data_IF_282342512950
#
_entry.id   IF_282342512950
#
_cell.length_a   1.000
_cell.length_b   1.000
_cell.length_c   1.000
_cell.angle_alpha   90.00
_cell.angle_beta   90.00
_cell.angle_gamma   90.00
#
_symmetry.space_group_name_H-M   'P 1'
#
loop_
_entity.id
_entity.type
_entity.pdbx_description
1 polymer ?
#
# COMPACT_ATOMS: atom_id res chain seq x y z
N UNK A 1 13.21 48.75 10.94
CA UNK A 1 13.34 47.94 9.63
C UNK A 1 13.80 46.38 10.17
N UNK A 2 14.04 45.80 10.77
CA UNK A 2 14.93 44.66 11.09
C UNK A 2 13.08 43.29 10.85
N UNK A 3 11.94 43.50 11.01
CA UNK A 3 11.16 42.40 11.08
C UNK A 3 10.28 42.00 9.81
N UNK A 4 10.85 42.65 8.79
CA UNK A 4 10.48 42.40 7.42
C UNK A 4 11.43 41.19 7.02
N UNK A 5 12.96 41.10 7.10
CA UNK A 5 13.67 39.67 7.46
C UNK A 5 12.53 38.64 8.34
N UNK A 6 12.51 38.57 9.48
CA UNK A 6 12.22 37.68 9.83
C UNK A 6 10.16 37.20 9.71
N UNK A 7 9.82 37.36 8.82
CA UNK A 7 8.28 37.57 8.19
C UNK A 7 8.41 36.43 7.25
N UNK A 8 9.49 37.08 6.33
CA UNK A 8 10.50 36.58 5.01
C UNK A 8 10.78 34.79 5.49
N UNK A 9 11.84 35.17 6.47
CA UNK A 9 11.80 33.95 6.64
C UNK A 9 10.86 32.64 7.51
N UNK A 10 9.96 33.16 8.50
CA UNK A 10 8.80 32.69 8.83
C UNK A 10 7.65 31.97 7.69
N UNK A 11 7.65 32.45 6.46
CA UNK A 11 6.83 32.34 5.28
C UNK A 11 7.27 31.44 4.51
N UNK A 12 8.79 31.41 4.36
CA UNK A 12 9.68 30.21 4.16
C UNK A 12 9.42 28.93 4.83
N UNK A 13 9.99 28.99 6.09
CA UNK A 13 9.94 27.78 6.78
C UNK A 13 8.25 27.36 6.72
N UNK A 14 7.41 27.92 6.98
CA UNK A 14 6.11 27.56 6.75
C UNK A 14 5.65 26.68 5.78
N UNK A 15 5.88 27.17 4.74
CA UNK A 15 5.40 26.71 3.00
C UNK A 15 6.49 25.76 3.04
N UNK A 16 7.73 25.64 3.38
CA UNK A 16 8.43 23.93 3.79
C UNK A 16 8.19 23.08 4.37
N UNK A 17 7.60 23.51 5.61
CA UNK A 17 6.82 22.79 6.23
C UNK A 17 5.70 21.99 5.68
N UNK A 18 4.47 22.79 5.26
CA UNK A 18 3.78 22.51 4.68
C UNK A 18 3.37 21.71 3.45
N UNK A 19 4.84 21.85 2.83
CA UNK A 19 5.28 21.43 1.10
C UNK A 19 5.76 19.59 1.75
N UNK A 20 6.75 19.81 2.70
CA UNK A 20 7.13 18.61 3.29
C UNK A 20 5.84 17.27 3.42
N UNK A 21 5.11 18.02 4.64
CA UNK A 21 3.42 17.59 5.11
C UNK A 21 3.08 16.94 4.16
N UNK A 22 3.02 17.78 2.82
CA UNK A 22 1.84 17.49 1.37
C UNK A 22 2.58 16.12 1.08
N UNK A 23 3.85 16.25 0.83
CA UNK A 23 4.82 15.25 0.26
C UNK A 23 4.86 14.05 0.66
N UNK A 24 4.86 14.43 2.03
CA UNK A 24 5.46 12.98 2.95
C UNK A 24 4.51 12.01 3.61
N UNK A 25 2.95 12.98 3.70
CA UNK A 25 1.30 12.42 4.20
C UNK A 25 0.78 11.86 2.51
N UNK A 26 0.98 11.96 1.38
CA UNK A 26 0.00 11.66 0.38
C UNK A 26 0.69 9.73 0.48
N UNK A 27 -0.21 9.21 1.08
CA UNK A 27 -0.59 7.72 1.11
C UNK A 27 -0.21 7.12 -0.94
N UNK A 28 0.54 6.49 -0.69
CA UNK A 28 1.19 5.89 -1.75
C UNK A 28 0.07 4.91 -2.64
N UNK A 29 -1.12 4.67 -1.46
CA UNK A 29 -2.26 4.07 -2.24
C UNK A 29 -3.48 4.98 -3.06
N UNK A 30 -3.18 6.23 -2.59
CA UNK A 30 -3.72 7.25 -3.31
C UNK A 30 -3.68 7.43 -4.51
N UNK A 31 -2.39 7.02 -4.74
CA UNK A 31 -1.93 7.26 -6.46
C UNK A 31 -1.97 5.82 -7.24
N UNK A 32 -2.62 4.86 -7.20
CA UNK A 32 -2.83 3.70 -7.88
C UNK A 32 -3.65 4.16 -9.36
N UNK A 33 -2.24 3.93 -9.94
CA UNK A 33 -2.42 3.59 -11.57
C UNK A 33 -3.50 2.90 -12.05
N UNK A 34 -4.35 3.29 -12.00
CA UNK A 34 -5.49 2.12 -12.69
C UNK A 34 -5.51 1.90 -13.92
N UNK A 35 -5.07 3.17 -14.48
CA UNK A 35 -5.34 2.14 -16.55
C UNK A 35 -4.36 0.91 -16.80
N UNK A 36 -3.31 1.11 -16.04
CA UNK A 36 -1.79 0.19 -16.01
C UNK A 36 -1.70 -0.79 -15.52
N UNK A 37 -2.67 -1.58 -14.53
CA UNK A 37 -2.68 -2.44 -13.57
C UNK A 37 -3.21 -3.59 -14.65
N UNK A 38 -2.40 -4.92 -14.65
CA UNK A 38 -3.44 -5.35 -15.73
C UNK A 38 -4.17 -6.67 -14.76
N UNK A 39 -3.68 -6.89 -13.45
CA UNK A 39 -4.21 -7.56 -12.70
C UNK A 39 -3.97 -6.82 -11.06
N UNK A 40 -4.52 -8.21 -9.75
CA UNK A 40 -4.81 -7.69 -8.87
C UNK A 40 -4.76 -9.25 -8.09
N UNK A 41 -3.41 -9.53 -7.63
CA UNK A 41 -3.37 -10.70 -7.04
C UNK A 41 -3.77 -10.81 -5.29
N UNK A 42 -4.54 -11.35 -4.80
CA UNK A 42 -4.35 -11.32 -3.09
C UNK A 42 -4.43 -12.56 -2.52
N UNK A 43 -3.93 -12.85 -1.00
CA UNK A 43 -4.05 -14.04 -0.43
C UNK A 43 -4.48 -13.41 0.68
N UNK A 44 -5.44 -14.26 1.38
CA UNK A 44 -5.71 -14.31 3.00
C UNK A 44 -5.16 -15.36 3.66
N UNK A 45 -4.86 -14.89 4.70
CA UNK A 45 -4.78 -16.22 5.61
C UNK A 45 -2.88 -15.59 6.82
N UNK A 46 -2.48 -16.51 7.45
CA UNK A 46 -1.24 -16.26 8.59
C UNK A 46 -0.19 -17.59 7.77
N UNK A 47 0.81 -16.57 8.07
CA UNK A 47 1.69 -17.58 7.97
C UNK A 47 2.61 -17.36 5.86
N UNK A 48 3.68 -18.31 5.93
CA UNK A 48 4.65 -18.03 4.82
C UNK A 48 4.27 -18.73 3.63
N UNK A 49 3.27 -19.77 3.75
CA UNK A 49 2.10 -20.40 2.84
C UNK A 49 0.66 -20.33 2.39
N UNK A 50 0.61 -18.96 1.88
CA UNK A 50 -0.57 -19.08 1.02
C UNK A 50 -1.09 -20.31 0.21
N UNK A 51 -2.34 -20.71 1.04
CA UNK A 51 -2.83 -21.78 0.24
C UNK A 51 -3.80 -21.48 -0.92
N UNK A 52 -4.03 -20.55 -0.94
CA UNK A 52 -4.68 -19.62 -2.43
C UNK A 52 -4.40 -18.49 -2.54
N UNK A 53 -4.30 -18.28 -3.61
CA UNK A 53 -4.17 -17.08 -4.56
C UNK A 53 -5.34 -16.72 -5.76
N UNK A 54 -5.92 -15.38 -5.06
CA UNK A 54 -6.78 -15.01 -5.89
C UNK A 54 -6.52 -14.07 -6.96
N UNK A 55 -6.80 -14.15 -8.36
CA UNK A 55 -6.38 -13.35 -9.35
C UNK A 55 -7.41 -12.63 -10.11
N UNK A 56 -7.62 -11.34 -9.95
CA UNK A 56 -8.71 -10.30 -10.70
C UNK A 56 -8.07 -9.99 -12.10
N UNK A 57 -8.62 -10.06 -12.72
CA UNK A 57 -8.03 -9.64 -14.61
C UNK A 57 -9.31 -8.61 -15.05
N UNK A 58 -10.13 -8.68 -14.44
CA UNK A 58 -11.62 -8.17 -15.28
C UNK A 58 -11.59 -6.52 -14.78
N UNK A 59 -11.76 -5.70 -15.10
CA UNK A 59 -11.68 -3.75 -15.06
C UNK A 59 -12.41 -3.52 -13.80
N UNK A 60 -13.53 -4.17 -13.75
CA UNK A 60 -14.43 -3.73 -12.53
C UNK A 60 -14.61 -4.55 -11.45
N UNK A 61 -14.00 -5.64 -11.22
CA UNK A 61 -13.44 -6.17 -10.22
C UNK A 61 -11.90 -5.45 -9.64
N UNK A 62 -11.00 -4.80 -10.58
CA UNK A 62 -9.50 -4.18 -10.65
C UNK A 62 -10.58 -2.70 -9.84
N UNK A 63 -10.65 -2.34 -10.18
CA UNK A 63 -11.59 -0.71 -9.91
C UNK A 63 -12.24 -0.83 -8.62
N UNK A 64 -12.48 -2.45 -8.18
CA UNK A 64 -13.66 -2.36 -6.82
C UNK A 64 -12.39 -2.39 -5.76
N UNK A 65 -11.66 -2.97 -5.76
CA UNK A 65 -10.48 -3.13 -5.11
C UNK A 65 -9.73 -1.74 -5.13
N UNK A 66 -8.96 -1.20 -6.21
CA UNK A 66 -8.24 -0.15 -5.91
C UNK A 66 -9.29 1.18 -5.08
N UNK A 67 -11.01 1.35 -5.63
CA UNK A 67 -11.89 2.05 -4.70
C UNK A 67 -11.46 2.21 -3.31
N UNK A 68 -11.45 0.42 -3.47
CA UNK A 68 -11.54 0.31 -1.18
C UNK A 68 -10.50 0.29 -0.57
N UNK A 69 -9.09 0.34 -2.00
CA UNK A 69 -7.95 0.80 -0.78
C UNK A 69 -7.54 2.65 -0.96
N UNK A 70 -7.98 3.12 -1.80
CA UNK A 70 -7.96 4.51 -1.93
C UNK A 70 -8.70 4.81 -1.03
N UNK A 71 -10.11 4.53 -0.08
CA UNK A 71 -10.95 5.01 0.70
C UNK A 71 -10.23 4.30 2.23
N UNK A 72 -9.22 3.68 2.20
CA UNK A 72 -8.82 3.53 3.30
C UNK A 72 -8.24 4.56 4.38
N UNK A 73 -8.38 4.86 5.81
CA UNK A 73 -8.03 6.27 6.28
C UNK A 73 -6.80 5.45 6.89
N UNK A 74 -5.56 6.17 6.38
CA UNK A 74 -4.08 5.83 6.72
C UNK A 74 -3.64 6.28 7.37
N UNK A 75 -3.59 6.43 8.67
CA UNK A 75 -2.98 7.28 9.89
C UNK A 75 -1.68 6.53 9.67
N UNK A 76 -0.29 7.22 9.22
CA UNK A 76 1.09 7.07 9.33
C UNK A 76 1.56 6.80 10.96
N UNK A 77 2.28 5.20 10.76
CA UNK A 77 2.69 5.03 11.91
C UNK A 77 4.33 4.97 11.41
N UNK A 78 5.21 5.31 12.94
CA UNK A 78 6.20 5.03 12.97
C UNK A 78 6.49 4.07 13.80
N UNK A 79 6.60 3.25 13.03
CA UNK A 79 7.42 1.44 13.94
C UNK A 79 7.88 1.74 14.70
N UNK A 80 8.01 1.07 15.82
CA UNK A 80 8.60 0.69 17.23
C UNK A 80 10.06 -0.11 17.02
N UNK A 81 9.86 -1.10 16.12
CA UNK A 81 10.53 -2.50 15.89
C UNK A 81 11.02 -2.04 14.10
N UNK A 82 11.70 -2.99 13.58
CA UNK A 82 11.84 -2.91 12.36
C UNK A 82 11.27 -3.65 11.48
N UNK A 83 10.85 -3.38 10.21
CA UNK A 83 10.09 -4.13 9.12
C UNK A 83 9.99 -5.55 9.54
N UNK A 84 11.29 -6.28 9.58
CA UNK A 84 11.36 -7.63 9.86
C UNK A 84 10.91 -8.30 10.54
N UNK A 85 10.68 -7.41 12.16
CA UNK A 85 10.43 -7.87 13.63
C UNK A 85 8.89 -7.41 13.39
N UNK A 86 8.45 -6.50 12.62
CA UNK A 86 6.35 -6.37 12.57
C UNK A 86 6.21 -7.51 11.67
N UNK A 87 7.08 -8.14 10.91
CA UNK A 87 6.84 -9.06 9.80
C UNK A 87 6.86 -10.67 10.86
N UNK A 88 7.74 -10.84 11.86
CA UNK A 88 7.97 -11.55 12.37
C UNK A 88 6.67 -12.20 13.68
N UNK A 89 6.72 -10.97 14.29
CA UNK A 89 6.30 -10.21 15.50
C UNK A 89 3.73 -10.55 14.64
N UNK A 90 3.60 -9.74 13.75
CA UNK A 90 2.56 -9.48 12.85
C UNK A 90 2.21 -10.39 12.53
N UNK A 91 1.35 -11.48 12.34
CA UNK A 91 0.33 -12.40 11.15
C UNK A 91 -0.08 -11.96 10.53
N UNK A 92 0.56 -12.22 9.08
CA UNK A 92 -0.61 -11.25 7.88
C UNK A 92 -1.59 -11.72 7.42
N UNK A 93 -2.53 -10.87 7.85
CA UNK A 93 -4.11 -11.37 7.45
C UNK A 93 -4.20 -11.06 5.93
N UNK A 94 -3.74 -10.45 5.43
CA UNK A 94 -4.16 -10.61 3.64
C UNK A 94 -2.89 -9.33 2.95
N UNK A 95 -2.62 -10.13 2.22
CA UNK A 95 -1.52 -9.62 0.84
C UNK A 95 -2.22 -8.71 -0.05
N UNK A 96 -1.81 -7.81 -0.94
CA UNK A 96 -2.64 -7.31 -2.11
C UNK A 96 -1.78 -6.98 -3.15
N UNK A 97 -1.84 -7.40 -4.31
CA UNK A 97 -0.07 -7.25 -5.28
C UNK A 97 -0.88 -6.85 -6.32
N UNK A 98 0.15 -5.71 -6.66
CA UNK A 98 -0.48 -4.62 -7.83
C UNK A 98 0.24 -5.46 -9.47
N UNK A 99 0.00 -5.39 -10.54
CA UNK A 99 0.66 -6.05 -11.53
C UNK A 99 0.14 -5.08 -12.82
N UNK A 100 1.55 -4.12 -12.79
CA UNK A 100 1.24 -3.43 -14.08
C UNK A 100 2.04 -3.81 -15.39
N UNK A 101 0.87 -3.25 -16.53
CA UNK A 101 1.38 -3.59 -17.84
C UNK A 101 3.04 -2.98 -18.19
N UNK A 102 2.86 -1.80 -17.71
CA UNK A 102 4.58 -1.54 -17.72
C UNK A 102 5.09 -1.31 -16.32
N UNK A 103 5.59 -1.93 -15.90
CA UNK A 103 6.82 -1.89 -14.92
C UNK A 103 8.34 -0.36 -14.35
N UNK A 104 7.90 0.40 -15.85
CA UNK A 104 8.75 1.48 -15.66
C UNK A 104 7.48 2.88 -15.91
N UNK A 105 6.39 2.81 -16.05
CA UNK A 105 5.45 3.17 -15.62
C UNK A 105 5.00 3.82 -13.78
N UNK A 106 4.94 2.28 -13.49
CA UNK A 106 4.65 2.04 -12.19
C UNK A 106 6.02 2.93 -11.16
N UNK A 107 7.45 2.30 -11.70
CA UNK A 107 8.51 3.53 -10.87
C UNK A 107 8.12 4.77 -10.86
N UNK A 108 7.57 5.24 -12.34
CA UNK A 108 7.63 7.13 -12.57
C UNK A 108 6.69 7.71 -11.21
N UNK A 109 5.82 6.73 -11.23
CA UNK A 109 4.58 7.49 -10.44
C UNK A 109 4.08 7.01 -8.64
N UNK A 110 5.70 6.05 -8.44
CA UNK A 110 5.58 5.49 -6.82
C UNK A 110 4.46 4.93 -6.93
N UNK A 111 4.10 4.67 -7.45
CA UNK A 111 2.40 3.57 -7.31
C UNK A 111 2.77 2.27 -6.79
N UNK A 112 2.20 2.18 -5.48
CA UNK A 112 2.08 1.40 -4.24
C UNK A 112 2.32 -0.24 -5.29
N UNK A 113 3.44 -1.12 -4.76
CA UNK A 113 2.83 -2.83 -5.32
C UNK A 113 2.97 -3.85 -4.80
N UNK A 114 2.82 -3.86 -3.68
CA UNK A 114 2.25 -4.68 -2.70
C UNK A 114 1.65 -3.82 -1.08
N UNK A 115 0.56 -3.97 -0.38
CA UNK A 115 0.29 -3.36 0.71
C UNK A 115 0.24 -5.19 1.83
N UNK A 116 0.74 -5.03 2.53
CA UNK A 116 0.29 -5.87 3.43
C UNK A 116 -0.82 -5.76 4.74
N UNK A 117 -1.51 -6.04 4.51
CA UNK A 117 -2.42 -5.85 6.37
C UNK A 117 -2.13 -6.98 7.00
N UNK A 118 -1.59 -6.39 8.40
CA UNK A 118 -1.55 -7.57 9.55
C UNK A 118 -2.47 -7.27 11.06
N UNK A 119 -3.01 -8.15 11.43
CA UNK A 119 -3.98 -8.49 12.02
C UNK A 119 -3.83 -7.49 13.26
N UNK A 120 -2.65 -6.94 13.55
CA UNK A 120 -2.61 -5.85 14.55
C UNK A 120 -3.39 -4.46 14.06
N UNK A 121 -3.84 -4.85 13.27
CA UNK A 121 -3.99 -3.12 12.23
C UNK A 121 -3.13 -2.13 11.24
N UNK A 122 -1.72 -2.77 11.63
CA UNK A 122 -0.79 -2.10 10.48
C UNK A 122 -0.51 -2.57 8.84
N UNK A 123 -0.25 -1.64 8.23
CA UNK A 123 -0.53 -2.07 6.71
C UNK A 123 0.86 -1.73 6.38
N UNK A 124 1.92 -2.59 5.76
CA UNK A 124 3.18 -2.60 5.03
C UNK A 124 2.81 -1.80 3.73
N UNK A 125 3.35 -0.64 2.66
CA UNK A 125 3.17 -0.41 1.51
C UNK A 125 4.21 -0.12 1.35
N UNK A 126 5.02 -1.10 0.29
CA UNK A 126 6.08 -1.35 -0.88
C UNK A 126 5.83 -0.80 -1.90
N UNK A 127 6.73 0.06 -2.65
CA UNK A 127 6.76 0.53 -4.01
C UNK A 127 7.34 -0.39 -4.55
N UNK A 128 7.43 -0.27 -6.03
CA UNK A 128 7.41 -1.06 -6.97
C UNK A 128 9.29 -1.35 -7.25
N UNK A 129 9.74 -0.98 -6.54
CA UNK A 129 11.52 -1.08 -6.35
C UNK A 129 11.79 -1.07 -5.01
N UNK A 130 10.84 -1.47 -4.03
CA UNK A 130 11.31 -2.43 -3.00
C UNK A 130 12.23 -1.18 -1.85
N UNK A 131 12.08 -0.01 -2.40
CA UNK A 131 13.18 1.07 -1.70
C UNK A 131 12.52 1.85 -0.44
N UNK A 132 10.85 1.59 -0.96
CA UNK A 132 10.64 1.89 0.25
C UNK A 132 9.40 1.50 0.87
N UNK A 133 9.65 1.67 1.94
CA UNK A 133 8.15 0.70 2.86
C UNK A 133 7.22 1.93 3.88
N UNK A 134 6.56 1.92 3.75
CA UNK A 134 5.58 2.97 4.18
C UNK A 134 4.86 2.32 5.20
N UNK A 135 4.98 2.80 6.42
CA UNK A 135 3.97 2.03 7.61
C UNK A 135 2.48 3.59 8.17
N UNK A 136 1.81 1.99 8.09
CA UNK A 136 0.45 3.09 8.36
C UNK A 136 -0.77 1.77 9.13
N UNK A 137 -1.26 2.72 10.21
CA UNK A 137 -2.15 1.86 10.61
C UNK A 137 -3.72 1.98 9.95
N UNK A 138 -4.83 1.74 9.93
CA UNK A 138 -5.56 1.23 9.33
C UNK A 138 -7.03 0.32 10.04
N UNK A 139 -8.69 0.92 9.59
CA UNK A 139 -9.42 -0.32 9.70
C UNK A 139 -9.56 -0.65 8.29
N UNK A 140 -9.10 -1.66 7.86
CA UNK A 140 -9.38 -2.74 6.62
C UNK A 140 -10.56 -3.35 6.60
N UNK A 141 -11.37 -3.14 7.27
CA UNK A 141 -12.81 -4.28 7.47
C UNK A 141 -13.39 -4.05 5.74
N UNK A 142 -13.51 -2.56 5.58
CA UNK A 142 -14.48 -2.73 4.30
C UNK A 142 -13.35 -3.19 3.08
N UNK A 143 -12.61 -2.90 3.26
CA UNK A 143 -11.52 -3.74 1.99
C UNK A 143 -11.54 -5.75 2.39
N UNK A 144 -11.34 -5.80 3.27
CA UNK A 144 -11.65 -7.68 3.55
C UNK A 144 -13.16 -8.05 2.36
N UNK A 145 -14.07 -7.26 3.47
CA UNK A 145 -15.39 -7.23 2.69
C UNK A 145 -15.64 -7.39 1.12
N UNK A 146 -14.77 -6.58 0.42
CA UNK A 146 -14.70 -6.42 -1.37
C UNK A 146 -13.81 -7.35 -1.76
N UNK A 147 -12.75 -7.90 -1.17
CA UNK A 147 -11.74 -8.91 -1.57
C UNK A 147 -12.41 -9.97 -1.58
N UNK A 148 -13.47 -10.08 -0.44
CA UNK A 148 -14.09 -11.20 -0.33
C UNK A 148 -15.96 -11.76 -1.33
N UNK A 149 -16.21 -10.55 -1.35
CA UNK A 149 -16.89 -9.90 -2.77
C UNK A 149 -16.49 -10.65 -4.18
N UNK A 150 -15.02 -10.16 -4.39
CA UNK A 150 -14.57 -10.47 -5.47
C UNK A 150 -14.13 -11.63 -5.74
N UNK A 151 -13.97 -12.88 -4.95
CA UNK A 151 -13.29 -14.53 -4.76
C UNK A 151 -14.13 -14.85 -6.08
N UNK A 152 -15.52 -14.48 -6.10
CA UNK A 152 -16.14 -15.25 -7.13
C UNK A 152 -16.25 -14.98 -8.71
N UNK A 153 -14.98 -13.79 -8.81
CA UNK A 153 -14.80 -13.36 -10.39
C UNK A 153 -13.14 -13.39 -10.52
N UNK A 154 -12.22 -14.08 -9.20
CA UNK A 154 -11.14 -14.31 -9.32
C UNK A 154 -10.72 -16.09 -10.22
N UNK A 155 -9.65 -15.86 -10.61
CA UNK A 155 -8.98 -17.10 -11.17
C UNK A 155 -7.98 -17.35 -9.81
N UNK A 156 -8.16 -18.64 -9.38
CA UNK A 156 -7.02 -19.49 -8.60
C UNK A 156 -6.24 -19.65 -9.23
N UNK A 157 -5.25 -18.87 -8.11
CA UNK A 157 -3.97 -19.39 -8.88
C UNK A 157 -3.33 -20.54 -7.80
N UNK A 158 -2.45 -21.47 -8.24
CA UNK A 158 -1.74 -22.26 -7.25
C UNK A 158 -0.43 -21.55 -7.12
N UNK A 159 -0.03 -20.97 -6.60
CA UNK A 159 1.57 -21.31 -6.80
C UNK A 159 1.46 -20.07 -5.12
N UNK A 160 2.31 -20.96 -4.22
CA UNK A 160 3.25 -20.03 -2.92
C UNK A 160 4.79 -19.14 -3.48
N UNK A 161 3.80 -17.93 -3.03
CA UNK A 161 4.94 -16.81 -2.91
C UNK A 161 5.91 -16.65 -1.93
N UNK A 162 7.17 -17.12 -2.29
CA UNK A 162 7.84 -17.83 -1.23
C UNK A 162 8.71 -16.50 -1.22
N UNK A 163 8.61 -15.89 0.11
CA UNK A 163 9.12 -14.69 0.37
C UNK A 163 10.70 -14.80 0.76
N UNK A 164 12.03 -15.32 -0.09
CA UNK A 164 13.30 -15.38 0.54
C UNK A 164 13.37 -13.74 1.29
N UNK A 165 13.50 -14.42 2.61
CA UNK A 165 14.04 -13.30 3.73
C UNK A 165 15.55 -13.41 3.58
N UNK A 166 16.59 -12.75 2.71
CA UNK A 166 17.72 -13.11 2.75
C UNK A 166 18.11 -11.23 4.03
#
# INVERSE_FOLDING_TARGET
MKNKGLIKLAVVLMATVVFAVFVFFQSPVSNIDRENITNISYAHGAGPQWQSLYVLQDKESINAVADALEQLDLSFAIPRETGAELLKNGEIKTVVIFIYEDAKLARTHKAADMALFLNNGHVLVTTYDYKSVYYYKTDDTALQNVLKAQEKNAILGVGGIVFMAE
#
